data_IF_284480793050
#
_entry.id   IF_284480793050
#
_cell.length_a   1.000
_cell.length_b   1.000
_cell.length_c   1.000
_cell.angle_alpha   90.00
_cell.angle_beta   90.00
_cell.angle_gamma   90.00
#
_symmetry.space_group_name_H-M   'P 1'
#
loop_
_entity.id
_entity.type
_entity.pdbx_description
1 polymer ?
#
# COMPACT_ATOMS: atom_id res chain seq x y z
N UNK A 1 -28.64 -22.70 -5.15
CA UNK A 1 -28.16 -20.85 -4.95
C UNK A 1 -26.80 -21.79 -3.83
N UNK A 2 -27.03 -22.49 -2.89
CA UNK A 2 -25.95 -22.51 -1.77
C UNK A 2 -24.38 -22.89 -2.21
N UNK A 3 -24.67 -23.92 -3.24
CA UNK A 3 -22.79 -24.49 -3.86
C UNK A 3 -22.19 -23.56 -4.69
N UNK A 4 -23.05 -22.22 -5.45
CA UNK A 4 -23.13 -21.61 -6.01
C UNK A 4 -22.13 -20.41 -5.60
N UNK A 5 -23.07 -19.73 -4.47
CA UNK A 5 -22.38 -18.78 -3.32
C UNK A 5 -21.22 -19.49 -2.73
N UNK A 6 -20.78 -21.01 -2.14
CA UNK A 6 -19.51 -21.30 -1.54
C UNK A 6 -18.52 -20.91 -2.79
N UNK A 7 -18.77 -21.47 -3.80
CA UNK A 7 -18.10 -21.05 -5.25
C UNK A 7 -17.21 -19.62 -5.26
N UNK A 8 -18.53 -18.99 -5.38
CA UNK A 8 -18.14 -17.23 -4.97
C UNK A 8 -17.21 -17.03 -4.25
N UNK A 9 -17.42 -17.52 -2.89
CA UNK A 9 -16.88 -17.29 -1.65
C UNK A 9 -15.48 -17.92 -1.76
N UNK A 10 -15.46 -18.97 -2.13
CA UNK A 10 -14.00 -19.39 -2.26
C UNK A 10 -12.93 -19.05 -3.42
N UNK A 11 -13.39 -18.21 -4.61
CA UNK A 11 -12.91 -17.70 -5.54
C UNK A 11 -12.25 -16.57 -4.90
N UNK A 12 -13.50 -16.00 -4.14
CA UNK A 12 -13.51 -14.49 -3.43
C UNK A 12 -11.95 -14.67 -2.59
N UNK A 13 -12.06 -15.39 -1.58
CA UNK A 13 -11.19 -15.71 -0.55
C UNK A 13 -9.31 -15.69 -0.93
N UNK A 14 -9.78 -16.75 -1.97
CA UNK A 14 -8.14 -17.09 -2.66
C UNK A 14 -7.78 -15.97 -3.18
N UNK A 15 -8.39 -15.41 -4.17
CA UNK A 15 -8.21 -13.78 -4.65
C UNK A 15 -7.65 -13.01 -4.51
N UNK A 16 -8.32 -12.60 -2.61
CA UNK A 16 -7.61 -11.66 -1.84
C UNK A 16 -6.53 -12.27 -1.17
N UNK A 17 -6.07 -13.02 -0.62
CA UNK A 17 -5.13 -13.89 -0.54
C UNK A 17 -3.90 -14.27 -1.21
N UNK A 18 -3.78 -14.54 -2.86
CA UNK A 18 -2.85 -15.10 -3.30
C UNK A 18 -1.87 -14.19 -3.00
N UNK A 19 -1.89 -12.63 -3.72
CA UNK A 19 -0.40 -11.58 -3.41
C UNK A 19 -0.02 -11.88 -1.90
N UNK A 20 -0.65 -12.00 -1.00
CA UNK A 20 -0.29 -12.29 0.73
C UNK A 20 0.71 -13.66 0.19
N UNK A 21 0.39 -15.02 0.14
CA UNK A 21 0.56 -16.29 -0.13
C UNK A 21 2.18 -15.89 -1.34
N UNK A 22 1.85 -15.66 -2.18
CA UNK A 22 3.15 -15.62 -2.96
C UNK A 22 4.43 -14.12 -3.03
N UNK A 23 3.72 -13.40 -1.85
CA UNK A 23 4.60 -12.64 -1.56
C UNK A 23 5.25 -13.11 -0.10
N UNK A 24 4.62 -14.28 0.43
CA UNK A 24 5.13 -14.86 1.28
C UNK A 24 6.22 -15.75 0.91
N UNK A 25 5.82 -16.31 0.00
CA UNK A 25 6.90 -17.73 -0.40
C UNK A 25 7.83 -17.34 -1.75
N UNK A 26 7.86 -16.09 -2.06
CA UNK A 26 9.18 -15.21 -2.59
C UNK A 26 8.54 -13.86 -2.87
N UNK A 27 9.70 -13.17 -2.34
CA UNK A 27 9.64 -12.16 -1.93
C UNK A 27 9.88 -11.32 -3.24
N UNK A 28 10.36 -11.70 -3.96
CA UNK A 28 10.48 -10.60 -5.64
C UNK A 28 9.74 -11.52 -6.69
N UNK A 29 8.45 -11.56 -6.23
CA UNK A 29 7.17 -11.93 -7.35
C UNK A 29 6.76 -10.48 -7.88
N UNK A 30 6.31 -10.32 -8.78
CA UNK A 30 5.58 -9.69 -9.38
C UNK A 30 4.08 -10.02 -9.51
N UNK A 31 3.09 -9.21 -8.04
CA UNK A 31 2.12 -8.91 -8.12
C UNK A 31 0.97 -8.26 -8.76
N UNK A 32 1.71 -6.87 -8.93
CA UNK A 32 1.40 -5.46 -9.90
C UNK A 32 0.01 -6.23 -10.41
N UNK A 33 -0.03 -7.10 -11.38
CA UNK A 33 -1.12 -7.62 -11.98
C UNK A 33 -2.89 -7.45 -10.89
N UNK A 34 -2.34 -8.20 -9.77
CA UNK A 34 -3.26 -8.81 -8.91
C UNK A 34 -3.82 -7.59 -8.17
N UNK A 35 -3.18 -6.42 -7.60
CA UNK A 35 -3.14 -5.21 -7.32
C UNK A 35 -4.10 -4.38 -7.96
N UNK A 36 -3.78 -3.70 -9.35
CA UNK A 36 -4.09 -3.41 -10.31
C UNK A 36 -5.18 -3.71 -10.67
N UNK A 37 -5.89 -4.95 -10.79
CA UNK A 37 -7.42 -5.30 -10.97
C UNK A 37 -7.89 -5.20 -9.49
N UNK A 38 -7.65 -4.68 -8.27
CA UNK A 38 -7.92 -4.35 -7.44
C UNK A 38 -8.60 -2.77 -6.89
N UNK A 39 -7.38 -2.26 -7.54
CA UNK A 39 -7.32 -0.71 -7.76
C UNK A 39 -7.83 0.13 -8.85
N UNK A 40 -8.57 -0.74 -9.72
CA UNK A 40 -9.98 -0.31 -10.33
C UNK A 40 -10.69 0.45 -10.24
N UNK A 41 -10.95 1.44 -9.26
CA UNK A 41 -11.75 2.41 -8.61
C UNK A 41 -12.09 3.83 -10.22
N UNK A 42 -13.03 3.38 -11.22
CA UNK A 42 -13.23 3.95 -11.73
C UNK A 42 -13.39 5.49 -11.39
N UNK A 43 -12.28 6.32 -11.50
CA UNK A 43 -12.48 7.70 -11.13
C UNK A 43 -13.57 8.36 -11.85
N UNK A 44 -14.79 7.88 -11.53
CA UNK A 44 -15.45 9.11 -11.49
C UNK A 44 -15.79 10.47 -10.55
N UNK A 45 -15.35 11.60 -11.04
CA UNK A 45 -15.13 12.68 -10.68
C UNK A 45 -15.55 12.59 -8.58
N UNK A 46 -14.50 12.58 -8.23
CA UNK A 46 -14.71 12.78 -7.00
C UNK A 46 -15.29 13.91 -6.43
N UNK A 47 -16.62 14.21 -6.54
CA UNK A 47 -17.16 15.03 -5.85
C UNK A 47 -17.01 15.72 -4.70
N UNK A 48 -15.99 16.28 -4.30
CA UNK A 48 -15.41 16.57 -2.50
C UNK A 48 -16.64 16.99 -1.94
N UNK A 49 -17.47 16.42 -1.17
CA UNK A 49 -17.96 16.78 -0.27
C UNK A 49 -17.64 17.53 0.96
N UNK A 50 -17.56 18.84 1.01
CA UNK A 50 -17.01 19.43 2.15
C UNK A 50 -17.21 19.25 3.71
N UNK A 51 -17.17 18.17 4.45
CA UNK A 51 -17.44 17.10 4.87
C UNK A 51 -16.45 17.67 6.37
N UNK A 52 -16.87 18.63 7.05
CA UNK A 52 -15.45 19.64 8.17
C UNK A 52 -15.53 18.30 9.11
N UNK A 53 -13.91 17.33 8.61
CA UNK A 53 -13.44 16.40 9.84
C UNK A 53 -13.10 17.10 10.56
N UNK A 54 -14.06 17.09 11.88
CA UNK A 54 -13.50 17.25 13.46
C UNK A 54 -12.56 16.05 13.74
N UNK A 55 -11.20 16.25 13.31
CA UNK A 55 -10.58 15.29 14.11
C UNK A 55 -10.14 15.71 15.64
N UNK A 56 -10.93 15.13 16.41
CA UNK A 56 -10.55 14.69 17.86
C UNK A 56 -9.51 14.18 18.08
N UNK A 57 -8.28 14.89 18.35
CA UNK A 57 -6.64 14.01 18.52
C UNK A 57 -6.56 13.68 20.01
N UNK A 58 -7.01 12.50 19.86
CA UNK A 58 -6.88 11.66 21.18
C UNK A 58 -5.41 11.28 20.92
N UNK A 59 -4.48 11.91 21.93
CA UNK A 59 -3.08 11.18 21.81
C UNK A 59 -3.06 9.84 22.22
N UNK A 60 -2.83 8.83 21.32
CA UNK A 60 -2.34 7.74 21.67
C UNK A 60 -1.74 7.24 22.50
N UNK A 61 -1.69 6.52 24.00
CA UNK A 61 -1.24 6.07 24.89
C UNK A 61 -0.36 4.76 24.50
N UNK A 62 0.53 5.36 23.99
CA UNK A 62 1.91 4.05 23.78
C UNK A 62 2.27 3.47 24.89
N UNK A 63 1.64 2.52 25.47
CA UNK A 63 2.40 1.59 26.20
C UNK A 63 3.68 0.35 25.43
N UNK A 64 4.88 1.23 25.58
CA UNK A 64 6.33 0.92 25.04
C UNK A 64 6.25 -0.68 26.22
N UNK A 65 5.97 -1.66 25.15
CA UNK A 65 6.51 -2.62 25.44
C UNK A 65 8.21 -2.74 25.48
N UNK A 66 8.48 -3.39 26.97
CA UNK A 66 10.11 -3.44 26.93
C UNK A 66 10.62 -4.48 25.57
N UNK A 67 11.44 -3.73 24.78
CA UNK A 67 11.67 -4.68 23.54
C UNK A 67 12.91 -5.93 23.71
N UNK A 68 12.91 -6.54 24.07
CA UNK A 68 13.74 -7.36 23.70
C UNK A 68 14.63 -7.00 21.86
N UNK A 69 15.46 -6.20 22.11
CA UNK A 69 16.20 -6.21 20.97
C UNK A 69 16.58 -7.12 20.32
N UNK A 70 15.66 -7.68 19.46
CA UNK A 70 16.25 -8.76 17.87
C UNK A 70 16.81 -8.16 17.50
N UNK A 71 18.05 -8.03 16.85
CA UNK A 71 19.09 -7.50 16.35
C UNK A 71 18.95 -7.28 14.73
N UNK A 72 18.03 -6.20 14.14
CA UNK A 72 16.99 -5.64 13.04
C UNK A 72 18.53 -6.48 11.91
N UNK A 73 18.49 -7.55 11.37
CA UNK A 73 20.06 -7.40 10.15
C UNK A 73 19.02 -7.27 8.88
N UNK A 74 19.45 -5.89 8.69
CA UNK A 74 18.91 -5.00 7.46
C UNK A 74 20.05 -5.80 6.15
N UNK A 75 19.66 -6.76 5.72
CA UNK A 75 20.67 -7.59 4.84
C UNK A 75 20.72 -6.86 3.35
N UNK A 76 19.56 -6.00 2.93
CA UNK A 76 20.01 -4.70 2.01
C UNK A 76 19.48 -3.49 2.28
N UNK A 77 20.83 -2.61 2.72
CA UNK A 77 20.88 -1.22 3.10
C UNK A 77 21.14 -1.33 1.24
N UNK A 78 20.38 -1.11 0.54
CA UNK A 78 20.26 -0.52 -0.74
C UNK A 78 21.03 1.01 -0.93
N UNK A 79 22.57 0.52 -1.24
CA UNK A 79 23.12 2.08 -1.55
C UNK A 79 22.10 2.86 -2.62
N UNK A 80 21.02 2.95 -2.19
CA UNK A 80 20.76 4.52 -3.06
C UNK A 80 21.63 5.29 -2.97
N UNK A 81 22.62 5.25 -4.68
CA UNK A 81 23.36 6.69 -4.74
C UNK A 81 22.60 7.33 -4.26
N UNK A 82 22.43 8.65 -4.06
CA UNK A 82 22.61 9.70 -3.58
C UNK A 82 22.83 11.00 -4.66
N UNK A 83 22.05 10.56 -5.62
CA UNK A 83 22.34 10.94 -7.23
C UNK A 83 20.48 12.01 -6.67
N UNK A 84 20.53 12.69 -5.97
CA UNK A 84 19.47 14.20 -6.29
C UNK A 84 20.39 14.73 -7.45
N UNK A 85 19.58 14.28 -8.82
CA UNK A 85 19.45 15.21 -9.93
C UNK A 85 19.34 16.45 -10.03
N UNK A 86 19.71 16.94 -9.21
CA UNK A 86 19.38 18.72 -8.98
C UNK A 86 18.20 19.56 -10.14
N UNK A 87 17.23 18.93 -9.87
CA UNK A 87 16.14 19.32 -10.95
C UNK A 87 15.83 20.46 -10.58
N UNK A 88 16.39 20.96 -11.87
CA UNK A 88 16.64 22.72 -12.21
C UNK A 88 15.64 22.52 -13.47
N UNK A 89 14.32 23.45 -13.20
CA UNK A 89 13.09 23.20 -13.44
C UNK A 89 13.41 24.84 -14.77
N UNK A 90 13.61 25.07 -15.91
CA UNK A 90 13.47 26.17 -16.81
C UNK A 90 12.56 27.27 -16.14
N UNK A 91 13.18 28.36 -16.04
CA UNK A 91 12.12 29.59 -15.98
C UNK A 91 10.99 29.57 -16.51
N UNK A 92 9.96 29.81 -16.55
CA UNK A 92 8.51 29.84 -17.70
C UNK A 92 8.67 30.89 -18.53
N UNK A 93 8.37 30.68 -19.53
CA UNK A 93 8.36 31.92 -20.41
C UNK A 93 7.36 32.95 -20.25
N UNK A 94 7.64 34.20 -20.23
CA UNK A 94 7.05 34.99 -20.19
C UNK A 94 5.93 35.66 -21.25
N UNK A 95 5.23 35.44 -21.26
CA UNK A 95 3.80 35.67 -22.44
C UNK A 95 3.61 36.82 -21.90
#
# INVERSE_FOLDING_TARGET
>A
MKVLVKIVLFLFITFLATPTIVGFLKSDTDTSMVYSLSEEETVKEIKETKAQLKFEFQEPVFFAPKQNAAVITFENTLKHDNRFREIFSPPPEQV
#
